data_IF_610469648771
#
_entry.id   IF_610469648771
#
_cell.length_a   1.000
_cell.length_b   1.000
_cell.length_c   1.000
_cell.angle_alpha   90.00
_cell.angle_beta   90.00
_cell.angle_gamma   90.00
#
_symmetry.space_group_name_H-M   'P 1'
#
loop_
_entity.id
_entity.type
_entity.pdbx_description
1 polymer ?
#
# COMPACT_ATOMS: atom_id res chain seq x y z
N UNK A 1 -7.27 -38.46 -40.17
CA UNK A 1 -8.11 -36.83 -40.55
C UNK A 1 -7.68 -36.12 -39.74
N UNK A 2 -7.26 -34.94 -40.11
CA UNK A 2 -6.53 -33.87 -39.39
C UNK A 2 -7.88 -32.66 -38.76
N UNK A 3 -8.27 -32.39 -38.01
CA UNK A 3 -8.92 -31.05 -37.61
C UNK A 3 -8.46 -30.53 -36.53
N UNK A 4 -7.42 -29.48 -36.88
CA UNK A 4 -6.39 -28.72 -36.00
C UNK A 4 -7.62 -28.21 -35.06
N UNK A 5 -6.94 -27.67 -33.91
CA UNK A 5 -7.94 -26.87 -33.13
C UNK A 5 -7.42 -25.60 -33.67
N UNK A 6 -8.60 -24.77 -33.95
CA UNK A 6 -8.86 -23.72 -34.65
C UNK A 6 -7.82 -22.07 -33.67
N UNK A 7 -7.12 -21.76 -34.46
CA UNK A 7 -6.61 -20.32 -34.28
C UNK A 7 -7.45 -19.25 -33.26
N UNK A 8 -7.60 -19.37 -31.93
CA UNK A 8 -8.28 -18.56 -31.38
C UNK A 8 -7.32 -17.03 -31.44
N UNK A 9 -7.69 -16.20 -32.15
CA UNK A 9 -7.47 -14.76 -32.58
C UNK A 9 -6.32 -14.03 -31.19
N UNK A 10 -5.43 -13.91 -32.04
CA UNK A 10 -3.92 -13.66 -30.81
C UNK A 10 -4.06 -11.48 -30.52
N UNK A 11 -5.55 -11.57 -29.68
CA UNK A 11 -5.52 -10.40 -29.69
C UNK A 11 -5.75 -10.47 -27.98
N UNK A 12 -5.29 -9.45 -27.43
CA UNK A 12 -5.56 -8.75 -25.64
C UNK A 12 -6.76 -8.61 -25.70
N UNK A 13 -7.55 -8.89 -24.74
CA UNK A 13 -9.28 -8.14 -23.69
C UNK A 13 -9.14 -7.15 -23.77
N UNK A 14 -9.96 -6.80 -24.27
CA UNK A 14 -10.15 -4.96 -24.27
C UNK A 14 -11.01 -4.57 -22.93
N UNK A 15 -11.27 -3.60 -22.31
CA UNK A 15 -11.93 -3.13 -21.57
C UNK A 15 -12.29 -1.76 -21.44
N UNK A 16 -13.37 -1.35 -21.56
CA UNK A 16 -13.97 0.02 -21.32
C UNK A 16 -14.67 0.63 -20.06
N UNK A 17 -13.90 1.20 -19.45
CA UNK A 17 -14.44 1.81 -18.25
C UNK A 17 -14.68 3.25 -18.35
N UNK A 18 -16.30 3.40 -17.84
CA UNK A 18 -17.54 4.33 -17.98
C UNK A 18 -17.08 4.82 -16.74
N UNK A 19 -17.16 6.18 -16.43
CA UNK A 19 -16.42 6.59 -15.10
C UNK A 19 -14.91 6.68 -14.90
N UNK A 20 -14.38 5.89 -16.20
CA UNK A 20 -12.67 5.55 -15.50
C UNK A 20 -11.99 6.66 -14.93
N UNK A 21 -12.63 7.77 -15.70
CA UNK A 21 -11.36 9.38 -14.83
C UNK A 21 -12.04 9.68 -13.29
N UNK A 22 -12.93 8.77 -12.91
CA UNK A 22 -13.18 8.93 -11.37
C UNK A 22 -12.37 8.22 -10.62
N UNK A 23 -12.23 8.45 -9.12
CA UNK A 23 -11.12 7.60 -8.38
C UNK A 23 -11.35 5.83 -8.47
N UNK A 24 -12.38 5.58 -8.42
CA UNK A 24 -12.20 4.15 -8.56
C UNK A 24 -12.19 3.41 -9.56
N UNK A 25 -12.56 4.25 -11.15
CA UNK A 25 -12.04 3.62 -12.33
C UNK A 25 -10.20 3.59 -12.61
N UNK A 26 -10.03 4.89 -12.20
CA UNK A 26 -8.81 5.22 -12.08
C UNK A 26 -7.75 3.82 -11.28
N UNK A 27 -8.48 3.65 -10.39
CA UNK A 27 -7.94 1.90 -10.00
C UNK A 27 -7.97 0.95 -10.38
N UNK A 28 -9.90 0.81 -11.10
CA UNK A 28 -9.10 -0.60 -11.82
C UNK A 28 -8.92 -0.49 -13.39
N UNK A 29 -8.64 0.96 -13.87
CA UNK A 29 -7.43 0.82 -14.77
C UNK A 29 -6.18 0.64 -14.65
N UNK A 30 -5.47 0.73 -13.39
CA UNK A 30 -4.44 0.10 -13.43
C UNK A 30 -4.57 -1.03 -13.07
N UNK A 31 -5.17 -1.30 -12.62
CA UNK A 31 -5.58 -3.14 -11.99
C UNK A 31 -5.53 -3.69 -13.32
N UNK A 32 -6.21 -3.66 -14.18
CA UNK A 32 -6.63 -4.21 -15.51
C UNK A 32 -5.27 -4.40 -16.57
N UNK A 33 -4.30 -3.02 -16.36
CA UNK A 33 -3.62 -2.45 -17.33
C UNK A 33 -1.94 -3.25 -16.81
N UNK A 34 -2.11 -3.73 -15.61
CA UNK A 34 -1.21 -4.26 -14.80
C UNK A 34 -1.25 -6.37 -15.25
N UNK A 35 -2.21 -6.47 -15.62
CA UNK A 35 -2.67 -7.62 -16.21
C UNK A 35 -2.73 -8.05 -17.65
N UNK A 36 -2.29 -7.26 -18.30
CA UNK A 36 -2.01 -6.83 -19.92
C UNK A 36 -3.41 -6.56 -20.67
N UNK A 37 -4.55 -6.27 -20.30
CA UNK A 37 -5.54 -6.28 -20.43
C UNK A 37 -5.29 -4.32 -21.44
N UNK A 38 -6.10 -4.53 -22.68
CA UNK A 38 -5.88 -3.04 -23.46
C UNK A 38 -7.55 -2.46 -23.09
N UNK A 39 -7.13 -1.31 -21.91
CA UNK A 39 -7.50 -0.23 -21.03
C UNK A 39 -8.03 1.00 -22.05
N UNK A 40 -9.32 1.20 -22.07
CA UNK A 40 -9.78 2.49 -22.59
C UNK A 40 -10.47 3.21 -21.14
N UNK A 41 -10.41 4.38 -21.16
CA UNK A 41 -11.50 5.13 -20.18
C UNK A 41 -12.39 5.70 -20.75
N UNK A 42 -13.11 6.51 -20.40
CA UNK A 42 -14.52 7.93 -20.72
C UNK A 42 -14.62 8.18 -19.10
N UNK A 43 -15.01 9.28 -19.20
CA UNK A 43 -15.98 10.21 -18.31
C UNK A 43 -16.43 11.51 -19.09
N UNK A 44 -18.03 11.54 -18.37
CA UNK A 44 -18.74 12.67 -18.84
C UNK A 44 -18.42 14.20 -18.80
N UNK A 45 -17.09 14.43 -17.79
CA UNK A 45 -16.64 15.47 -17.36
C UNK A 45 -15.45 15.74 -18.67
N UNK A 46 -15.31 15.07 -19.33
CA UNK A 46 -13.77 15.33 -20.87
C UNK A 46 -12.83 15.16 -20.36
N UNK A 47 -12.39 14.20 -18.63
CA UNK A 47 -10.84 14.73 -17.85
C UNK A 47 -9.74 13.97 -19.00
N UNK A 48 -9.81 14.79 -20.37
CA UNK A 48 -8.84 13.56 -20.84
C UNK A 48 -7.21 13.02 -20.18
N UNK A 49 -6.54 14.54 -19.24
CA UNK A 49 -5.81 14.59 -18.43
C UNK A 49 -5.86 13.37 -17.84
N UNK A 50 -6.70 12.96 -17.06
CA UNK A 50 -6.99 11.56 -15.99
C UNK A 50 -6.35 10.57 -17.04
N UNK A 51 -6.68 10.43 -18.19
CA UNK A 51 -6.13 9.39 -19.32
C UNK A 51 -4.83 8.82 -19.72
N UNK A 52 -4.13 10.66 -19.85
CA UNK A 52 -3.03 10.47 -20.34
C UNK A 52 -1.89 10.40 -19.28
N UNK A 53 -2.36 11.00 -17.65
CA UNK A 53 -1.79 10.65 -16.79
C UNK A 53 -1.52 9.12 -16.23
N UNK A 54 -2.78 7.98 -16.57
CA UNK A 54 -2.59 6.46 -16.29
C UNK A 54 -2.29 5.55 -17.80
N UNK A 55 -1.43 6.51 -18.83
CA UNK A 55 -1.18 6.21 -19.81
C UNK A 55 -2.32 5.20 -20.53
N UNK A 56 -3.30 5.42 -20.71
CA UNK A 56 -4.35 5.11 -21.08
C UNK A 56 -5.31 6.00 -22.58
N UNK A 57 -5.80 4.97 -23.86
CA UNK A 57 -6.87 6.10 -24.44
C UNK A 57 -8.06 6.34 -23.73
N UNK A 58 -8.39 7.74 -23.97
CA UNK A 58 -9.62 8.31 -23.73
C UNK A 58 -10.66 8.08 -24.70
N UNK A 59 -11.53 7.34 -24.47
CA UNK A 59 -12.54 7.21 -25.21
C UNK A 59 -13.53 9.07 -25.77
N UNK A 60 -12.84 9.52 -27.14
CA UNK A 60 -13.54 10.54 -27.77
C UNK A 60 -14.45 10.61 -28.13
N UNK A 61 -14.45 8.98 -28.57
CA UNK A 61 -15.63 8.80 -29.42
C UNK A 61 -16.80 7.53 -28.97
N UNK A 62 -17.48 7.79 -27.68
CA UNK A 62 -18.02 6.91 -27.00
C UNK A 62 -18.62 5.63 -27.63
N UNK A 63 -19.51 6.15 -29.15
CA UNK A 63 -20.29 5.24 -29.85
C UNK A 63 -19.67 4.19 -30.27
N UNK A 64 -17.96 4.57 -30.89
CA UNK A 64 -17.02 3.98 -31.89
C UNK A 64 -16.50 2.75 -30.51
N UNK A 65 -16.30 3.74 -29.57
CA UNK A 65 -15.96 2.59 -28.54
C UNK A 65 -16.25 1.41 -27.98
N UNK A 66 -17.34 2.01 -27.43
CA UNK A 66 -18.62 0.75 -26.79
C UNK A 66 -18.49 -0.73 -28.08
N UNK A 67 -18.85 -0.62 -28.50
CA UNK A 67 -18.53 -2.15 -29.83
C UNK A 67 -17.30 -2.60 -30.05
N UNK A 68 -16.00 -2.10 -29.91
CA UNK A 68 -14.85 -2.66 -30.20
C UNK A 68 -14.40 -3.18 -28.73
N UNK A 69 -14.85 -3.32 -27.51
CA UNK A 69 -14.74 -3.81 -26.57
C UNK A 69 -14.99 -5.03 -25.90
N UNK A 70 -14.49 -6.27 -25.45
CA UNK A 70 -14.82 -7.16 -24.59
C UNK A 70 -15.51 -7.18 -23.70
N UNK A 71 -15.24 -6.27 -22.66
CA UNK A 71 -15.75 -5.71 -21.09
C UNK A 71 -16.26 -4.48 -21.42
N UNK A 72 -16.92 -4.05 -20.41
CA UNK A 72 -17.48 -2.67 -20.48
C UNK A 72 -17.83 -2.63 -19.04
N UNK A 73 -17.47 -1.58 -18.26
CA UNK A 73 -17.65 -1.47 -16.75
C UNK A 73 -18.22 -0.19 -16.55
N UNK A 74 -19.54 -0.44 -15.49
CA UNK A 74 -19.78 1.16 -15.36
C UNK A 74 -19.57 1.42 -13.78
N UNK A 75 -18.87 2.52 -14.12
CA UNK A 75 -18.10 2.81 -12.49
C UNK A 75 -18.18 4.58 -12.42
N UNK A 76 -19.58 4.83 -12.73
CA UNK A 76 -20.69 6.02 -12.84
C UNK A 76 -20.95 6.16 -11.20
N UNK A 77 -21.65 7.22 -10.65
CA UNK A 77 -22.20 7.60 -9.40
C UNK A 77 -23.36 6.97 -9.50
N UNK A 78 -23.88 6.34 -8.56
CA UNK A 78 -25.41 5.33 -8.52
C UNK A 78 -26.43 6.19 -9.03
N UNK A 79 -26.68 7.27 -8.88
CA UNK A 79 -27.70 8.08 -9.34
C UNK A 79 -28.05 8.12 -10.74
N UNK A 80 -27.04 7.80 -11.71
CA UNK A 80 -26.01 8.21 -13.40
C UNK A 80 -26.47 6.71 -13.68
N UNK A 81 -25.95 5.81 -12.91
CA UNK A 81 -25.92 3.64 -12.96
C UNK A 81 -26.67 3.55 -14.13
N UNK A 82 -27.97 3.35 -14.31
CA UNK A 82 -29.21 3.28 -14.72
C UNK A 82 -29.63 3.85 -16.35
N UNK A 83 -29.53 4.84 -15.91
CA UNK A 83 -29.01 5.85 -17.26
C UNK A 83 -27.98 5.90 -18.19
N UNK A 84 -27.12 5.04 -17.83
CA UNK A 84 -25.59 5.32 -18.32
C UNK A 84 -25.45 3.37 -19.13
N UNK A 85 -26.48 2.38 -18.39
CA UNK A 85 -26.71 1.23 -18.54
C UNK A 85 -27.35 1.30 -19.75
N UNK A 86 -28.76 2.23 -20.24
CA UNK A 86 -29.65 2.04 -21.06
C UNK A 86 -29.12 3.14 -22.09
N UNK A 87 -28.16 3.92 -22.01
CA UNK A 87 -27.28 4.28 -23.06
C UNK A 87 -26.46 3.67 -23.65
N UNK A 88 -25.59 2.92 -23.30
CA UNK A 88 -24.64 1.70 -23.70
C UNK A 88 -25.05 0.14 -24.21
N UNK A 89 -25.69 -0.39 -23.45
CA UNK A 89 -25.70 -1.71 -23.41
C UNK A 89 -25.72 -2.25 -24.03
N UNK A 90 -27.27 -1.12 -24.91
CA UNK A 90 -27.50 -1.67 -26.38
C UNK A 90 -26.72 -1.83 -27.51
N UNK A 91 -25.64 -1.28 -27.37
CA UNK A 91 -24.78 -0.76 -29.02
C UNK A 91 -23.07 -1.67 -28.18
N UNK A 92 -23.04 -2.71 -27.19
CA UNK A 92 -22.04 -3.54 -26.90
C UNK A 92 -22.10 -4.57 -27.95
N UNK A 93 -21.03 -5.47 -28.01
CA UNK A 93 -21.13 -6.27 -29.26
C UNK A 93 -21.53 -7.90 -28.92
N UNK A 94 -21.42 -8.39 -29.86
CA UNK A 94 -22.45 -9.78 -29.29
C UNK A 94 -20.92 -10.54 -28.40
N UNK A 95 -21.03 -11.58 -26.96
CA UNK A 95 -20.20 -12.55 -26.50
C UNK A 95 -19.50 -11.54 -25.77
N UNK A 96 -19.85 -9.69 -25.32
CA UNK A 96 -19.17 -9.19 -24.26
C UNK A 96 -19.83 -9.22 -22.86
N UNK A 97 -18.63 -8.90 -22.24
CA UNK A 97 -19.43 -8.66 -20.82
C UNK A 97 -20.06 -7.25 -20.24
N UNK A 98 -21.16 -6.83 -19.38
CA UNK A 98 -21.34 -5.70 -19.19
C UNK A 98 -21.19 -5.74 -17.34
N UNK A 99 -20.23 -4.94 -17.06
CA UNK A 99 -20.68 -4.60 -15.68
C UNK A 99 -20.30 -3.52 -14.30
N UNK A 100 -20.72 -3.66 -13.24
CA UNK A 100 -21.07 -2.47 -12.63
C UNK A 100 -20.34 -2.11 -11.43
N UNK A 101 -19.38 -1.30 -10.99
CA UNK A 101 -19.02 -1.16 -9.46
C UNK A 101 -19.35 -0.34 -8.87
N UNK A 102 -20.81 -0.20 -8.86
CA UNK A 102 -22.13 0.58 -7.91
C UNK A 102 -22.03 -0.12 -6.53
N UNK A 103 -22.37 0.74 -5.42
CA UNK A 103 -22.31 0.33 -4.10
C UNK A 103 -23.93 -0.49 -3.81
N UNK A 104 -24.50 -0.60 -4.91
CA UNK A 104 -26.35 -1.06 -4.29
C UNK A 104 -26.33 -2.29 -5.45
N UNK A 105 -26.75 -3.38 -6.22
CA UNK A 105 -26.82 -4.58 -6.96
C UNK A 105 -28.04 -4.37 -7.33
N UNK A 106 -29.35 -4.59 -6.58
CA UNK A 106 -30.79 -4.84 -7.33
C UNK A 106 -30.66 -3.63 -8.74
N UNK A 107 -31.03 -2.64 -8.23
CA UNK A 107 -31.34 -1.69 -9.66
C UNK A 107 -30.50 -1.72 -10.66
N UNK A 108 -29.20 -1.62 -10.66
CA UNK A 108 -28.07 -2.19 -11.68
C UNK A 108 -28.28 -3.48 -12.25
N UNK A 109 -28.25 -4.61 -11.39
CA UNK A 109 -28.51 -5.73 -11.80
C UNK A 109 -30.07 -5.75 -13.13
N UNK A 110 -30.99 -5.21 -12.78
CA UNK A 110 -32.18 -4.80 -12.97
C UNK A 110 -31.74 -4.08 -14.51
N UNK A 111 -31.57 -2.79 -14.75
CA UNK A 111 -31.10 -2.23 -15.53
C UNK A 111 -29.96 -2.98 -16.69
N UNK A 112 -29.25 -3.97 -16.14
CA UNK A 112 -28.21 -4.79 -16.90
C UNK A 112 -29.44 -5.68 -17.87
N UNK A 113 -29.89 -6.06 -16.74
CA UNK A 113 -30.93 -7.15 -18.04
C UNK A 113 -31.87 -6.50 -18.90
N UNK A 114 -32.78 -5.40 -18.56
CA UNK A 114 -33.36 -4.76 -19.35
C UNK A 114 -33.11 -4.35 -20.48
N UNK A 115 -31.46 -4.00 -20.59
CA UNK A 115 -30.72 -2.80 -21.61
C UNK A 115 -30.10 -3.68 -22.64
N UNK A 116 -29.21 -4.86 -21.41
CA UNK A 116 -28.47 -5.22 -22.41
C UNK A 116 -28.49 -6.55 -23.53
N UNK A 117 -28.29 -6.70 -24.55
CA UNK A 117 -28.78 -7.50 -25.53
C UNK A 117 -28.38 -8.98 -25.26
N UNK A 118 -29.44 -10.14 -25.35
CA UNK A 118 -29.52 -11.29 -25.05
C UNK A 118 -27.74 -12.09 -25.01
N UNK A 119 -27.27 -11.93 -25.99
CA UNK A 119 -25.47 -12.42 -26.46
C UNK A 119 -25.00 -11.52 -25.50
N UNK A 120 -25.14 -10.46 -24.84
CA UNK A 120 -24.02 -10.05 -23.66
C UNK A 120 -24.44 -10.32 -22.55
N UNK A 121 -23.44 -10.88 -22.16
CA UNK A 121 -23.20 -11.10 -20.56
C UNK A 121 -23.14 -9.87 -19.48
N UNK A 122 -24.08 -9.84 -18.43
CA UNK A 122 -23.83 -9.66 -17.42
C UNK A 122 -23.73 -9.88 -16.11
N UNK A 123 -22.56 -9.06 -15.19
CA UNK A 123 -22.31 -9.76 -14.16
C UNK A 123 -21.87 -8.40 -12.96
N UNK A 124 -22.85 -8.14 -11.85
CA UNK A 124 -23.35 -7.62 -10.94
C UNK A 124 -21.55 -7.28 -10.08
N UNK A 125 -21.25 -6.04 -9.92
CA UNK A 125 -19.72 -6.58 -9.22
C UNK A 125 -19.16 -5.32 -7.95
N UNK A 126 -19.25 -5.11 -6.99
CA UNK A 126 -19.06 -4.80 -5.85
C UNK A 126 -17.25 -4.40 -5.22
N UNK A 127 -16.60 -4.02 -5.90
CA UNK A 127 -15.36 -3.83 -5.12
C UNK A 127 -15.88 -3.43 -3.60
N UNK A 128 -15.46 -4.21 -2.26
CA UNK A 128 -15.71 -3.29 -0.97
C UNK A 128 -15.20 -2.46 -0.30
N UNK A 129 -14.24 -1.87 -0.95
CA UNK A 129 -13.16 -1.20 -0.53
C UNK A 129 -12.89 0.41 -1.74
N UNK A 130 -12.57 1.23 -0.90
CA UNK A 130 -12.24 2.18 -1.53
C UNK A 130 -10.94 2.39 -2.33
N UNK A 131 -10.71 3.69 -3.27
CA UNK A 131 -9.67 3.92 -4.29
C UNK A 131 -8.28 4.17 -3.11
N UNK A 132 -8.60 4.53 -2.08
CA UNK A 132 -7.44 4.92 -1.51
C UNK A 132 -6.66 3.48 -0.77
N UNK A 133 -7.24 2.30 -1.43
CA UNK A 133 -6.60 0.63 -1.06
C UNK A 133 -5.17 0.91 -1.63
N UNK A 134 -4.32 0.16 -1.83
CA UNK A 134 -2.89 -0.12 -2.61
C UNK A 134 -2.40 -0.92 -3.44
N UNK A 135 -3.43 -2.06 -3.26
CA UNK A 135 -3.81 -3.36 -3.68
C UNK A 135 -5.28 -3.98 -3.22
N UNK A 136 -5.39 -4.96 -4.44
CA UNK A 136 -6.64 -5.94 -4.04
C UNK A 136 -6.67 -6.92 -2.85
N UNK A 137 -5.56 -7.15 -2.89
CA UNK A 137 -4.93 -8.54 -2.11
C UNK A 137 -5.63 -8.25 -0.48
N UNK A 138 -6.30 -9.34 -0.19
CA UNK A 138 -6.68 -9.02 1.07
C UNK A 138 -8.44 -8.37 1.35
N UNK A 139 -8.73 -8.05 0.47
CA UNK A 139 -9.87 -6.42 -0.01
C UNK A 139 -11.27 -7.67 -0.50
N UNK A 140 -12.43 -7.71 -0.29
CA UNK A 140 -13.56 -8.29 -0.43
C UNK A 140 -13.91 -7.52 -1.92
N UNK A 141 -14.57 -8.58 -2.78
CA UNK A 141 -15.33 -8.37 -4.03
C UNK A 141 -16.51 -8.99 -4.10
N UNK A 142 -17.60 -8.68 -4.33
CA UNK A 142 -18.94 -9.13 -4.30
C UNK A 142 -19.12 -9.31 -5.87
N UNK A 143 -18.88 -10.46 -5.95
CA UNK A 143 -19.85 -10.79 -7.45
C UNK A 143 -21.64 -11.66 -7.37
N UNK A 144 -21.89 -10.84 -7.83
CA UNK A 144 -23.84 -11.43 -8.49
C UNK A 144 -23.73 -11.98 -9.83
N UNK A 145 -23.67 -12.78 -9.85
CA UNK A 145 -23.79 -13.16 -11.29
C UNK A 145 -25.01 -13.66 -11.67
N UNK A 146 -25.58 -13.69 -12.79
CA UNK A 146 -26.89 -13.39 -13.36
C UNK A 146 -27.47 -15.09 -14.24
N UNK A 147 -27.84 -15.81 -13.90
CA UNK A 147 -28.30 -16.54 -14.33
C UNK A 147 -28.37 -17.08 -15.85
N UNK A 148 -28.09 -17.72 -17.11
CA UNK A 148 -28.01 -17.40 -18.15
C UNK A 148 -27.35 -16.47 -18.79
N UNK A 149 -27.09 -15.64 -18.04
CA UNK A 149 -26.52 -14.66 -19.02
C UNK A 149 -25.06 -14.28 -18.56
N UNK A 150 -24.34 -15.06 -18.08
CA UNK A 150 -22.54 -14.73 -17.17
C UNK A 150 -21.66 -15.88 -17.17
N UNK A 151 -22.21 -17.21 -18.03
CA UNK A 151 -21.58 -18.30 -17.44
C UNK A 151 -20.06 -18.36 -18.12
N UNK A 152 -19.91 -17.53 -19.84
CA UNK A 152 -18.65 -17.17 -20.55
C UNK A 152 -17.65 -16.51 -19.58
N UNK A 153 -17.80 -15.43 -18.74
CA UNK A 153 -17.04 -14.51 -18.25
C UNK A 153 -16.53 -14.63 -16.88
N UNK A 154 -17.84 -15.18 -16.14
CA UNK A 154 -17.94 -15.12 -14.25
C UNK A 154 -16.63 -15.82 -14.21
N UNK A 155 -16.60 -17.04 -15.19
CA UNK A 155 -15.56 -17.90 -13.82
C UNK A 155 -13.85 -17.30 -14.66
N UNK A 156 -13.93 -16.76 -15.91
CA UNK A 156 -12.15 -15.68 -15.75
C UNK A 156 -12.72 -14.37 -14.88
N UNK A 157 -13.28 -13.78 -14.81
CA UNK A 157 -13.71 -12.05 -13.41
C UNK A 157 -13.46 -12.88 -12.33
N UNK A 158 -14.03 -13.75 -11.82
CA UNK A 158 -13.55 -14.80 -10.34
C UNK A 158 -12.26 -14.94 -10.05
N UNK A 159 -11.49 -15.68 -11.51
CA UNK A 159 -10.20 -16.34 -11.01
C UNK A 159 -9.34 -15.03 -10.90
N UNK A 160 -9.53 -14.27 -11.90
CA UNK A 160 -8.85 -12.48 -12.18
C UNK A 160 -8.49 -12.04 -10.22
N UNK A 161 -9.59 -12.10 -10.05
CA UNK A 161 -9.90 -11.39 -8.59
C UNK A 161 -9.41 -12.30 -7.50
N UNK A 162 -10.02 -13.32 -7.64
CA UNK A 162 -8.50 -14.56 -6.49
C UNK A 162 -7.28 -14.74 -6.45
N UNK A 163 -6.72 -14.61 -7.91
CA UNK A 163 -5.47 -14.55 -7.99
C UNK A 163 -4.85 -13.42 -7.91
N UNK A 164 -5.29 -12.48 -8.18
CA UNK A 164 -5.00 -11.22 -7.24
C UNK A 164 -5.07 -10.88 -5.79
N UNK A 165 -5.62 -11.96 -5.13
CA UNK A 165 -5.55 -12.32 -3.46
C UNK A 165 -6.52 -11.54 -3.29
N UNK A 166 -7.41 -11.24 -3.85
CA UNK A 166 -9.15 -10.92 -3.46
C UNK A 166 -10.06 -12.03 -2.61
N UNK A 167 -10.64 -11.68 -1.34
CA UNK A 167 -11.44 -12.53 -0.98
C UNK A 167 -13.05 -12.37 -2.10
N UNK A 168 -13.16 -13.56 -2.87
CA UNK A 168 -14.31 -13.30 -3.64
C UNK A 168 -15.63 -13.52 -3.32
N UNK A 169 -16.85 -12.96 -3.21
CA UNK A 169 -18.00 -13.46 -2.05
C UNK A 169 -18.89 -13.35 -3.62
N UNK A 170 -19.66 -14.74 -3.53
CA UNK A 170 -21.06 -14.52 -4.18
C UNK A 170 -22.47 -14.54 -3.69
N UNK A 171 -23.14 -13.86 -4.12
CA UNK A 171 -24.61 -13.78 -3.59
C UNK A 171 -25.99 -13.45 -4.95
N UNK A 172 -27.06 -12.96 -4.60
CA UNK A 172 -28.05 -12.21 -5.06
C UNK A 172 -27.87 -10.59 -5.15
N UNK A 173 -28.41 -10.43 -6.10
CA UNK A 173 -28.39 -8.55 -5.99
C UNK A 173 -29.37 -8.11 -5.12
N UNK A 174 -30.40 -8.86 -4.60
CA UNK A 174 -31.77 -8.85 -3.35
C UNK A 174 -30.79 -9.02 -1.91
N UNK A 175 -30.01 -10.22 -1.82
CA UNK A 175 -29.30 -10.32 -0.57
C UNK A 175 -27.87 -9.68 -0.53
N UNK A 176 -27.59 -9.28 -1.63
CA UNK A 176 -26.48 -8.13 -1.62
C UNK A 176 -27.04 -6.60 -0.44
N UNK A 177 -27.86 -6.08 -1.53
CA UNK A 177 -27.96 -5.04 -1.01
C UNK A 177 -29.18 -5.40 0.62
N UNK A 178 -29.36 -6.25 1.29
CA UNK A 178 -30.34 -6.58 1.85
C UNK A 178 -28.89 -6.72 3.31
N UNK A 179 -27.64 -6.98 2.76
CA UNK A 179 -26.82 -7.44 3.69
C UNK A 179 -25.47 -6.18 3.62
N UNK A 180 -26.09 -5.11 2.92
CA UNK A 180 -25.03 -4.27 2.55
C UNK A 180 -25.85 -2.59 3.45
N UNK A 181 -26.88 -3.28 3.73
CA UNK A 181 -27.91 -1.80 3.88
C UNK A 181 -27.69 -1.54 5.65
N UNK A 182 -27.03 -3.04 6.59
CA UNK A 182 -26.64 -3.11 7.64
C UNK A 182 -24.74 -3.02 7.62
N UNK A 183 -24.66 -3.71 6.45
CA UNK A 183 -23.04 -3.45 6.47
C UNK A 183 -22.52 -1.70 6.38
N UNK A 184 -22.72 -1.30 5.59
CA UNK A 184 -22.68 0.47 4.63
C UNK A 184 -23.42 1.11 5.50
N UNK A 185 -24.97 0.94 5.11
CA UNK A 185 -26.24 1.67 5.62
C UNK A 185 -26.10 2.05 7.16
N UNK A 186 -26.20 1.08 7.85
CA UNK A 186 -25.91 1.29 9.30
C UNK A 186 -24.86 1.83 10.03
N UNK A 187 -23.75 1.59 9.19
CA UNK A 187 -22.16 1.84 9.87
C UNK A 187 -21.96 3.37 9.33
N UNK A 188 -22.22 3.29 7.94
CA UNK A 188 -22.02 5.10 7.43
C UNK A 188 -22.93 5.92 7.98
N UNK A 189 -23.99 5.49 8.64
CA UNK A 189 -25.03 6.19 9.24
C UNK A 189 -25.04 6.35 10.26
N UNK A 190 -24.42 5.85 11.41
CA UNK A 190 -23.21 5.48 12.85
C UNK A 190 -22.25 6.62 13.06
N UNK A 191 -21.93 6.87 12.01
CA UNK A 191 -20.45 7.65 11.91
C UNK A 191 -21.16 9.44 11.56
N UNK A 192 -21.58 9.26 10.36
CA UNK A 192 -21.81 10.49 10.04
C UNK A 192 -22.78 10.78 11.25
N UNK A 193 -23.78 10.67 11.80
CA UNK A 193 -24.70 10.71 12.97
C UNK A 193 -23.55 11.43 14.32
N UNK A 194 -22.23 10.38 14.49
CA UNK A 194 -21.76 11.19 15.57
C UNK A 194 -20.86 12.10 14.71
N UNK A 195 -20.26 12.08 13.93
CA UNK A 195 -19.74 14.12 13.48
C UNK A 195 -20.76 14.97 13.16
N UNK A 196 -22.24 14.51 12.93
CA UNK A 196 -22.69 15.80 13.11
C UNK A 196 -23.32 15.88 14.29
N UNK A 197 -23.16 15.32 15.21
CA UNK A 197 -23.52 15.16 16.67
C UNK A 197 -22.50 15.99 17.60
N UNK A 198 -21.17 16.04 17.42
CA UNK A 198 -19.84 16.58 17.18
C UNK A 198 -19.90 17.90 16.85
N UNK A 199 -20.68 18.34 15.85
CA UNK A 199 -20.59 19.60 15.18
C UNK A 199 -21.77 20.46 15.46
N UNK A 200 -23.02 19.80 16.16
CA UNK A 200 -23.72 20.44 16.78
C UNK A 200 -23.30 20.35 18.33
N UNK A 201 -22.57 20.17 19.45
CA UNK A 201 -22.01 20.30 20.65
C UNK A 201 -20.76 21.56 20.25
N UNK A 202 -20.96 21.95 19.32
CA UNK A 202 -19.45 22.82 19.38
C UNK A 202 -18.34 22.18 19.49
N UNK A 203 -18.42 20.80 19.32
CA UNK A 203 -16.80 19.95 20.20
C UNK A 203 -15.75 20.53 19.81
N UNK A 204 -14.82 20.69 20.43
CA UNK A 204 -13.16 21.01 19.81
C UNK A 204 -12.70 19.31 19.62
N UNK A 205 -12.44 18.75 19.03
CA UNK A 205 -11.65 17.44 18.29
C UNK A 205 -9.99 17.55 18.27
N UNK A 206 -9.79 18.67 18.11
CA UNK A 206 -8.53 18.91 18.53
C UNK A 206 -7.78 18.91 19.74
N UNK A 207 -8.85 19.68 20.98
CA UNK A 207 -8.95 19.11 22.52
C UNK A 207 -8.75 18.25 22.76
N UNK A 208 -9.93 17.33 22.39
CA UNK A 208 -10.05 16.37 22.74
C UNK A 208 -9.25 14.94 22.68
N UNK A 209 -8.55 15.09 21.54
CA UNK A 209 -7.38 14.46 21.28
C UNK A 209 -6.38 14.08 22.23
N UNK A 210 -6.27 15.49 23.78
CA UNK A 210 -5.75 15.30 24.25
C UNK A 210 -6.00 13.88 25.78
N UNK A 211 -7.32 13.94 25.78
CA UNK A 211 -7.69 13.04 26.97
C UNK A 211 -8.06 11.92 26.30
N UNK A 212 -7.70 11.61 25.14
CA UNK A 212 -8.42 10.01 24.64
C UNK A 212 -6.99 8.67 24.37
N UNK A 213 -7.33 7.36 24.84
CA UNK A 213 -6.28 6.87 24.72
C UNK A 213 -6.38 6.42 23.21
N UNK A 214 -5.26 5.39 23.13
CA UNK A 214 -5.10 5.17 21.64
C UNK A 214 -6.37 4.58 20.55
N UNK A 215 -7.20 3.68 21.16
CA UNK A 215 -8.32 3.01 20.98
C UNK A 215 -9.56 4.12 20.31
N UNK A 216 -9.98 5.27 21.20
CA UNK A 216 -10.78 6.57 21.20
C UNK A 216 -10.12 7.36 19.86
N UNK A 217 -9.04 7.46 19.65
CA UNK A 217 -8.50 8.08 18.56
C UNK A 217 -8.41 7.27 17.51
N UNK A 218 -8.49 5.95 17.58
CA UNK A 218 -8.58 5.08 15.88
C UNK A 218 -10.55 5.15 15.71
N UNK A 219 -11.24 5.35 16.60
CA UNK A 219 -12.69 5.29 16.49
C UNK A 219 -12.93 6.91 15.90
N UNK A 220 -12.39 7.59 16.57
CA UNK A 220 -12.91 9.37 16.01
C UNK A 220 -11.83 9.37 14.58
N UNK A 221 -10.30 8.44 14.33
CA UNK A 221 -10.15 8.42 13.03
C UNK A 221 -10.99 8.01 12.06
N UNK A 222 -11.79 6.60 12.41
CA UNK A 222 -12.72 5.82 11.63
C UNK A 222 -13.57 7.13 10.90
N UNK A 223 -14.39 7.93 12.09
CA UNK A 223 -15.59 8.83 11.85
C UNK A 223 -14.84 10.21 10.82
N UNK A 224 -13.59 10.48 11.42
CA UNK A 224 -12.86 11.13 10.14
C UNK A 224 -12.81 10.71 9.08
N UNK A 225 -12.22 9.99 8.63
CA UNK A 225 -12.14 9.04 7.44
C UNK A 225 -13.88 9.16 6.76
N UNK A 226 -14.70 8.44 7.44
CA UNK A 226 -15.78 7.98 6.47
C UNK A 226 -16.59 10.10 6.27
N UNK A 227 -15.81 10.82 6.84
CA UNK A 227 -16.83 12.09 6.75
C UNK A 227 -15.93 12.96 5.67
N UNK A 228 -14.28 12.65 5.66
CA UNK A 228 -13.46 13.22 4.32
C UNK A 228 -13.63 12.67 3.31
N UNK A 229 -14.39 12.06 2.86
CA UNK A 229 -14.48 11.14 1.68
C UNK A 229 -15.95 12.02 1.07
N UNK A 230 -16.05 11.63 0.08
CA UNK A 230 -17.32 12.22 -1.17
C UNK A 230 -18.97 12.01 -1.07
N UNK A 231 -19.16 13.24 -0.06
CA UNK A 231 -20.48 12.97 0.46
C UNK A 231 -21.17 12.93 -0.52
N UNK A 232 -21.79 12.67 -1.47
CA UNK A 232 -22.41 12.49 -2.46
C UNK A 232 -23.22 10.81 -2.81
N UNK A 233 -21.21 9.97 -2.50
CA UNK A 233 -21.75 9.01 -2.86
C UNK A 233 -22.14 8.39 -1.15
N UNK A 234 -22.11 8.74 -0.42
CA UNK A 234 -22.75 8.17 1.30
C UNK A 234 -24.23 8.90 1.31
N UNK A 235 -24.82 9.74 0.58
CA UNK A 235 -25.73 9.87 0.26
C UNK A 235 -26.69 9.26 -0.07
N UNK A 236 -26.30 8.97 -1.46
CA UNK A 236 -26.45 8.00 -3.01
C UNK A 236 -26.87 6.88 -2.54
N UNK A 237 -25.95 5.87 -1.47
CA UNK A 237 -25.96 4.65 -0.60
C UNK A 237 -27.07 4.52 0.31
N UNK A 238 -27.15 5.37 0.91
CA UNK A 238 -28.21 5.70 2.07
C UNK A 238 -29.32 5.99 1.41
N UNK A 239 -29.88 6.57 0.38
CA UNK A 239 -31.00 6.72 -0.25
C UNK A 239 -31.48 5.59 -1.43
N UNK A 240 -30.35 5.10 -1.86
CA UNK A 240 -30.27 4.46 -3.15
C UNK A 240 -31.08 2.72 -2.75
N UNK A 241 -30.58 2.37 -1.85
CA UNK A 241 -30.64 0.82 -0.95
C UNK A 241 -31.72 0.71 -0.29
N UNK A 242 -32.86 -0.03 -0.81
CA UNK A 242 -34.36 -0.03 -0.34
C UNK A 242 -33.99 -0.70 1.22
N UNK A 243 -33.49 -1.68 1.87
CA UNK A 243 -33.06 -2.16 2.92
C UNK A 243 -32.81 -0.60 3.99
N UNK A 244 -32.04 0.20 3.54
CA UNK A 244 -31.46 1.44 4.40
C UNK A 244 -32.99 2.01 5.43
N UNK A 245 -34.06 2.24 4.73
CA UNK A 245 -34.87 2.78 6.26
C UNK A 245 -35.33 1.78 7.54
N UNK A 246 -35.86 0.60 6.81
CA UNK A 246 -35.55 -0.53 8.08
C UNK A 246 -34.49 -0.50 9.13
N UNK A 247 -33.23 -0.17 8.41
CA UNK A 247 -32.07 -0.28 9.69
C UNK A 247 -32.18 1.39 9.62
N UNK A 248 -32.44 2.48 9.27
CA UNK A 248 -32.47 3.36 9.88
C UNK A 248 -33.02 3.78 11.06
N UNK A 249 -34.58 3.29 11.07
CA UNK A 249 -36.00 3.35 12.00
C UNK A 249 -35.34 2.52 13.64
N UNK A 250 -34.52 1.27 13.27
CA UNK A 250 -34.30 0.27 14.41
C UNK A 250 -33.28 0.59 14.76
N UNK A 251 -31.87 1.60 14.49
CA UNK A 251 -31.08 2.39 14.86
C UNK A 251 -31.31 3.42 15.70
N UNK A 252 -32.58 3.97 15.22
CA UNK A 252 -32.50 5.71 16.01
C UNK A 252 -33.26 4.82 17.23
N UNK A 253 -34.59 3.91 17.27
CA UNK A 253 -35.35 3.80 18.22
C UNK A 253 -34.36 2.77 19.19
N UNK A 254 -33.28 2.34 18.79
CA UNK A 254 -32.70 1.44 19.84
C UNK A 254 -31.55 3.00 20.75
N UNK A 255 -31.50 3.70 20.14
CA UNK A 255 -30.38 4.74 20.90
C UNK A 255 -31.59 5.78 21.62
N UNK A 256 -32.88 5.82 21.21
CA UNK A 256 -33.88 6.16 22.18
C UNK A 256 -33.84 5.52 23.70
N UNK A 257 -34.11 4.22 23.16
CA UNK A 257 -34.53 3.06 24.33
C UNK A 257 -32.99 3.18 25.27
N UNK A 258 -31.90 3.43 24.94
CA UNK A 258 -30.77 3.26 25.52
C UNK A 258 -30.64 4.81 26.41
N UNK A 259 -30.96 6.19 26.18
CA UNK A 259 -30.61 6.78 26.21
C UNK A 259 -32.31 7.46 27.68
N UNK A 260 -33.22 6.36 27.16
CA UNK A 260 -34.41 6.47 28.05
C UNK A 260 -34.09 5.77 29.75
N UNK A 261 -33.12 4.54 29.22
CA UNK A 261 -32.64 3.61 30.26
C UNK A 261 -31.96 4.41 31.31
N UNK A 262 -30.75 5.34 30.49
CA UNK A 262 -29.75 5.82 31.02
C UNK A 262 -30.68 7.51 32.03
N UNK A 263 -32.11 8.14 31.21
CA UNK A 263 -32.71 9.01 32.10
C UNK A 263 -32.93 8.59 33.37
N UNK A 264 -33.57 7.12 33.51
CA UNK A 264 -34.34 6.45 34.68
C UNK A 264 -33.18 5.81 35.26
N UNK A 265 -31.79 5.81 35.01
CA UNK A 265 -30.83 5.21 35.58
C UNK A 265 -30.96 3.76 36.24
N UNK A 266 -31.97 3.20 35.21
CA UNK A 266 -32.15 1.74 34.91
C UNK A 266 -30.75 0.75 34.50
N UNK A 267 -29.71 0.77 35.40
CA UNK A 267 -28.40 0.09 35.12
C UNK A 267 -28.84 -1.28 34.78
N UNK A 268 -29.38 -1.95 35.08
CA UNK A 268 -29.66 -3.52 34.82
C UNK A 268 -30.70 -3.93 33.66
N UNK A 269 -31.45 -2.83 33.13
CA UNK A 269 -32.13 -2.42 31.85
C UNK A 269 -30.87 -2.44 30.86
N UNK A 270 -30.20 -1.79 31.06
CA UNK A 270 -28.99 -1.40 30.06
C UNK A 270 -28.26 -2.50 30.19
N UNK A 271 -27.81 -3.16 31.46
CA UNK A 271 -26.68 -4.60 30.73
C UNK A 271 -27.53 -5.28 30.32
N UNK A 272 -29.08 -5.59 30.41
CA UNK A 272 -29.49 -7.05 29.89
C UNK A 272 -29.35 -6.51 28.39
N UNK A 273 -29.65 -5.45 28.11
CA UNK A 273 -29.77 -4.99 26.52
C UNK A 273 -28.13 -5.06 25.43
N UNK A 274 -27.18 -4.37 26.74
CA UNK A 274 -26.26 -4.96 25.91
C UNK A 274 -25.53 -5.99 25.92
N UNK A 275 -26.30 -7.09 26.95
CA UNK A 275 -25.32 -8.81 27.05
C UNK A 275 -26.14 -9.26 26.18
N UNK A 276 -27.61 -8.96 25.32
CA UNK A 276 -28.61 -9.24 24.46
C UNK A 276 -27.61 -9.28 22.75
N UNK A 277 -27.12 -7.81 22.97
CA UNK A 277 -26.72 -7.73 21.81
C UNK A 277 -25.15 -8.42 21.55
N UNK A 278 -24.18 -8.48 22.36
CA UNK A 278 -23.08 -8.88 22.68
C UNK A 278 -23.49 -10.81 22.47
N UNK A 279 -24.33 -11.73 22.37
CA UNK A 279 -24.61 -12.80 22.44
C UNK A 279 -25.24 -12.90 20.44
N UNK A 280 -25.77 -12.02 20.61
CA UNK A 280 -25.96 -11.90 18.75
C UNK A 280 -24.91 -11.44 17.91
N UNK A 281 -23.77 -10.43 18.35
CA UNK A 281 -22.94 -10.73 18.02
C UNK A 281 -21.64 -11.56 17.99
N UNK A 282 -22.41 -12.65 18.80
CA UNK A 282 -21.53 -13.71 18.86
C UNK A 282 -19.67 -14.01 18.25
N UNK A 283 -18.85 -12.87 18.44
CA UNK A 283 -17.60 -12.63 18.19
C UNK A 283 -16.81 -11.77 18.97
N UNK A 284 -17.30 -11.30 20.12
CA UNK A 284 -16.94 -10.13 20.92
C UNK A 284 -15.48 -10.67 21.39
N UNK A 285 -15.22 -11.48 21.48
CA UNK A 285 -13.76 -11.46 22.07
C UNK A 285 -12.72 -11.71 21.19
N UNK A 286 -13.45 -12.28 20.26
CA UNK A 286 -12.25 -11.98 18.68
C UNK A 286 -12.25 -10.78 18.49
N UNK A 287 -13.03 -9.51 18.44
CA UNK A 287 -13.18 -8.42 18.43
C UNK A 287 -12.10 -7.92 18.96
N UNK A 288 -11.95 -7.84 20.48
CA UNK A 288 -11.31 -7.26 21.45
C UNK A 288 -9.88 -7.27 20.60
N UNK A 289 -9.49 -9.09 20.89
CA UNK A 289 -7.95 -9.20 20.28
C UNK A 289 -7.69 -8.71 18.75
N UNK A 290 -8.51 -8.44 18.12
CA UNK A 290 -8.21 -8.12 16.88
C UNK A 290 -8.18 -6.66 17.08
N UNK A 291 -9.14 -5.92 17.48
CA UNK A 291 -8.25 -4.00 17.79
C UNK A 291 -7.33 -4.43 18.63
N UNK A 292 -6.81 -4.77 19.41
CA UNK A 292 -6.10 -4.56 20.27
C UNK A 292 -4.38 -4.97 19.83
N UNK A 293 -4.90 -5.69 18.60
CA UNK A 293 -3.11 -6.54 17.53
C UNK A 293 -3.53 -4.74 16.89
N UNK A 294 -4.22 -4.07 16.30
CA UNK A 294 -4.39 -3.26 15.74
C UNK A 294 -3.49 -2.08 16.42
N UNK A 295 -3.87 -2.04 17.77
CA UNK A 295 -3.65 -0.72 18.73
C UNK A 295 -2.33 -1.16 19.05
N UNK A 296 -1.92 -2.40 19.40
CA UNK A 296 -0.33 -2.60 19.76
C UNK A 296 1.14 -2.35 18.80
N UNK A 297 -0.10 -2.69 17.21
CA UNK A 297 0.89 -2.87 16.24
C UNK A 297 1.55 -1.23 16.05
N UNK A 298 0.39 -0.08 16.10
CA UNK A 298 0.80 1.18 16.33
C UNK A 298 1.65 1.94 17.05
N UNK A 299 1.59 1.40 18.45
CA UNK A 299 2.61 1.50 19.59
C UNK A 299 3.62 1.05 19.28
N UNK A 300 3.94 -0.34 18.52
CA UNK A 300 5.01 -0.94 18.38
C UNK A 300 5.82 -0.02 17.28
N UNK A 301 5.31 0.54 16.25
CA UNK A 301 5.55 1.06 15.42
C UNK A 301 6.51 2.25 15.77
N UNK A 302 5.63 3.00 16.82
CA UNK A 302 5.66 4.34 17.00
C UNK A 302 6.95 4.25 18.21
N UNK A 303 7.44 3.33 19.31
CA UNK A 303 8.43 2.75 19.81
C UNK A 303 9.66 2.33 18.53
N UNK A 304 9.40 1.77 18.27
CA UNK A 304 10.43 1.55 16.62
C UNK A 304 11.03 3.05 16.30
N UNK A 305 10.28 3.82 16.47
CA UNK A 305 10.87 5.34 15.33
C UNK A 305 11.35 5.95 16.95
N UNK A 306 10.72 5.45 17.77
CA UNK A 306 11.56 6.07 19.05
C UNK A 306 12.65 6.12 19.43
N UNK A 307 12.68 4.86 19.28
CA UNK A 307 14.11 3.86 19.60
C UNK A 307 15.59 4.34 18.47
N UNK A 308 15.12 4.76 17.65
CA UNK A 308 15.58 4.88 16.26
C UNK A 308 16.29 6.47 16.53
N UNK A 309 16.23 7.59 17.24
CA UNK A 309 16.68 8.74 17.57
C UNK A 309 17.75 8.93 17.82
N UNK A 310 18.51 9.71 16.69
CA UNK A 310 19.71 9.92 16.87
C UNK A 310 20.53 8.69 15.50
N UNK A 311 19.77 8.13 14.92
CA UNK A 311 20.30 7.10 13.78
C UNK A 311 19.71 7.74 12.68
N UNK A 312 20.33 7.39 11.52
CA UNK A 312 20.42 7.68 10.17
C UNK A 312 19.19 6.26 10.02
N UNK A 313 18.22 6.92 9.86
CA UNK A 313 16.76 6.18 9.28
C UNK A 313 16.44 7.09 7.89
N UNK A 314 15.10 6.09 7.19
CA UNK A 314 14.61 6.05 6.08
C UNK A 314 13.29 6.04 6.19
N UNK A 315 12.55 7.17 5.61
CA UNK A 315 11.38 7.05 5.62
C UNK A 315 10.46 7.22 4.67
N UNK A 316 9.72 6.13 3.63
CA UNK A 316 8.49 6.30 2.92
C UNK A 316 7.48 7.06 3.10
N UNK A 317 7.25 7.99 1.97
CA UNK A 317 5.84 8.54 2.24
C UNK A 317 4.76 7.86 1.48
N UNK A 318 3.52 7.00 2.19
CA UNK A 318 2.71 6.19 1.78
C UNK A 318 2.04 7.10 0.01
N UNK A 319 1.74 8.14 0.38
CA UNK A 319 1.26 8.64 -0.97
C UNK A 319 1.78 8.93 -2.17
N UNK A 320 3.11 9.44 -1.81
CA UNK A 320 3.36 10.07 -2.65
C UNK A 320 4.86 8.99 -3.23
N UNK A 321 5.23 8.06 -2.94
CA UNK A 321 6.53 7.27 -2.87
C UNK A 321 7.97 7.83 -2.59
N UNK A 322 7.66 8.85 -1.96
CA UNK A 322 8.93 9.61 -1.90
C UNK A 322 9.49 8.96 -0.57
N UNK A 323 11.12 9.04 -0.45
CA UNK A 323 12.02 8.71 0.20
C UNK A 323 12.80 9.62 1.03
N UNK A 324 13.14 9.91 2.25
CA UNK A 324 13.24 10.31 2.97
C UNK A 324 14.21 9.58 3.95
N UNK A 325 15.52 10.07 3.71
CA UNK A 325 16.77 9.56 4.42
C UNK A 325 17.44 10.76 4.97
N UNK A 326 17.68 10.45 6.87
CA UNK A 326 18.50 11.11 7.34
C UNK A 326 18.56 10.76 8.92
N UNK A 327 19.32 11.61 9.45
CA UNK A 327 19.44 11.01 11.11
C UNK A 327 18.23 11.87 11.64
N UNK A 328 17.34 10.83 12.39
CA UNK A 328 15.70 11.50 13.23
C UNK A 328 16.58 11.88 14.70
N UNK A 329 15.82 13.15 14.71
CA UNK A 329 16.18 14.12 15.27
C UNK A 329 15.38 14.40 16.93
N UNK A 330 14.10 14.01 15.94
CA UNK A 330 12.99 13.89 17.37
C UNK A 330 12.10 13.58 16.49
N UNK A 331 11.35 12.70 17.83
CA UNK A 331 9.53 12.73 17.45
C UNK A 331 8.63 12.94 18.44
N UNK A 332 8.12 13.28 17.71
CA UNK A 332 6.22 13.81 18.75
C UNK A 332 5.40 13.00 18.34
N UNK A 333 4.45 13.46 19.00
CA UNK A 333 2.88 12.74 19.07
C UNK A 333 2.36 12.37 17.46
N UNK A 334 2.97 13.18 16.36
CA UNK A 334 2.47 13.50 14.65
C UNK A 334 3.15 13.54 14.21
N UNK A 335 4.21 13.63 14.51
CA UNK A 335 5.53 14.36 13.16
C UNK A 335 6.45 13.49 13.96
N UNK A 336 7.08 13.98 13.14
CA UNK A 336 9.20 13.64 13.18
C UNK A 336 9.65 14.82 12.61
N UNK A 337 10.93 14.88 13.27
CA UNK A 337 11.89 16.03 12.53
C UNK A 337 13.26 15.21 12.22
N UNK A 338 13.51 15.12 10.80
CA UNK A 338 14.95 14.21 10.14
C UNK A 338 15.75 15.61 10.14
N UNK A 339 17.25 15.40 10.02
CA UNK A 339 18.19 15.95 9.45
C UNK A 339 18.61 15.23 7.92
N UNK A 340 17.99 15.88 6.87
CA UNK A 340 18.52 15.22 5.60
C UNK A 340 19.77 14.95 5.33
N UNK A 341 19.99 13.95 4.91
CA UNK A 341 21.35 13.25 4.44
C UNK A 341 21.72 13.70 3.01
N UNK A 342 23.06 14.33 2.61
CA UNK A 342 23.45 14.48 1.49
C UNK A 342 23.50 13.56 0.45
N UNK A 343 22.62 13.28 -0.66
CA UNK A 343 22.77 12.81 -1.84
C UNK A 343 23.46 13.06 -3.06
N UNK A 344 23.66 12.19 -4.01
CA UNK A 344 24.07 12.48 -5.35
C UNK A 344 23.06 13.57 -6.16
N UNK A 345 23.70 15.00 -5.98
CA UNK A 345 22.65 15.95 -6.81
C UNK A 345 22.43 16.71 -5.07
N UNK A 346 22.12 16.16 -4.51
CA UNK A 346 22.18 17.54 -3.56
C UNK A 346 22.50 18.57 -3.48
N UNK A 347 21.92 20.33 -3.55
CA UNK A 347 22.49 21.10 -3.66
C UNK A 347 23.42 21.60 -2.38
N UNK A 348 24.27 22.70 -2.41
CA UNK A 348 24.96 22.43 -1.05
C UNK A 348 24.38 23.07 -0.13
N UNK A 349 23.55 24.23 -0.44
CA UNK A 349 22.69 24.87 0.43
C UNK A 349 21.18 23.71 1.39
N UNK A 350 21.01 22.69 1.07
CA UNK A 350 20.40 21.70 1.46
C UNK A 350 20.64 21.09 2.45
N UNK A 351 22.31 20.96 2.61
CA UNK A 351 22.77 20.05 3.20
C UNK A 351 22.61 20.25 4.49
N UNK A 352 22.26 19.41 5.65
CA UNK A 352 21.66 19.68 7.22
C UNK A 352 20.34 20.30 7.13
N UNK A 353 19.62 20.54 5.97
CA UNK A 353 18.53 20.63 6.25
C UNK A 353 17.29 20.25 7.12
N UNK A 354 16.89 20.72 8.40
CA UNK A 354 15.92 19.99 8.68
C UNK A 354 14.46 19.61 8.51
N UNK A 355 13.64 18.80 8.33
CA UNK A 355 12.71 18.26 7.53
C UNK A 355 11.54 17.71 8.58
N UNK A 356 10.72 18.39 8.63
CA UNK A 356 9.29 17.83 9.59
C UNK A 356 8.64 17.24 8.92
N UNK A 357 8.20 15.51 9.23
CA UNK A 357 6.84 15.17 8.28
C UNK A 357 6.43 14.58 9.34
N UNK A 358 5.23 14.36 8.74
CA UNK A 358 3.99 14.28 9.58
C UNK A 358 3.74 12.06 9.58
N UNK A 359 3.84 11.99 10.87
CA UNK A 359 4.08 10.52 11.12
C UNK A 359 3.08 9.88 10.66
N UNK A 360 1.40 9.97 10.35
CA UNK A 360 0.37 9.03 9.64
C UNK A 360 0.61 8.84 7.95
N UNK A 361 1.39 9.80 7.18
CA UNK A 361 2.07 9.43 6.59
C UNK A 361 3.34 8.57 5.76
N UNK A 362 3.64 8.18 6.71
CA UNK A 362 5.38 7.16 6.61
C UNK A 362 5.19 5.99 7.23
N UNK A 363 6.08 5.52 6.35
CA UNK A 363 6.56 3.85 6.55
C UNK A 363 8.05 4.24 6.87
N UNK A 364 8.61 3.70 8.14
CA UNK A 364 9.93 3.11 8.48
C UNK A 364 10.54 2.28 7.10
N UNK A 365 11.81 2.60 7.40
CA UNK A 365 12.21 2.30 5.54
C UNK A 365 12.59 0.47 6.65
N UNK A 366 12.57 -0.74 5.99
CA UNK A 366 13.81 -2.41 7.26
C UNK A 366 15.46 -1.43 6.80
N UNK A 367 16.44 -2.29 7.53
CA UNK A 367 17.26 -2.11 7.31
C UNK A 367 18.13 -2.41 5.70
N UNK A 368 17.27 -3.32 5.27
CA UNK A 368 17.66 -3.47 3.71
C UNK A 368 17.61 -2.66 2.40
N UNK A 369 16.57 -2.44 2.73
CA UNK A 369 15.91 -0.57 1.65
C UNK A 369 16.31 0.12 2.59
N UNK A 370 16.49 0.94 3.33
CA UNK A 370 17.66 1.91 3.95
C UNK A 370 18.80 1.40 3.38
N UNK A 371 20.04 0.22 3.60
CA UNK A 371 20.97 -0.30 3.00
C UNK A 371 20.96 0.21 1.22
N UNK A 372 20.09 -0.56 0.79
CA UNK A 372 20.29 -0.07 -0.80
C UNK A 372 19.82 1.39 -1.43
N UNK A 373 19.17 1.95 -0.72
CA UNK A 373 18.90 3.27 -0.53
C UNK A 373 20.08 4.18 -0.65
N UNK A 374 21.06 3.53 -0.08
CA UNK A 374 22.56 4.33 0.34
C UNK A 374 23.29 3.90 -0.53
N UNK A 375 23.13 3.11 -1.16
CA UNK A 375 24.36 2.27 -2.22
C UNK A 375 23.95 2.99 -3.81
N UNK A 376 22.47 3.48 -4.13
CA UNK A 376 22.18 4.20 -5.13
C UNK A 376 21.98 5.28 -5.23
N UNK A 377 21.89 6.18 -3.74
CA UNK A 377 21.92 7.57 -3.49
C UNK A 377 22.85 8.29 -3.08
N UNK A 378 24.13 7.44 -2.51
CA UNK A 378 25.27 8.44 -1.58
C UNK A 378 26.51 8.43 -2.74
N UNK A 379 26.86 9.55 -2.57
CA UNK A 379 28.28 9.70 -3.50
C UNK A 379 29.77 8.37 -2.43
N UNK A 380 30.02 7.44 -2.39
CA UNK A 380 30.64 6.35 -2.15
C UNK A 380 32.14 7.14 -1.91
N UNK A 381 33.32 7.06 -0.70
CA UNK A 381 34.79 6.45 -0.78
C UNK A 381 35.06 4.94 -1.29
N UNK A 382 36.12 5.51 -1.80
CA UNK A 382 36.76 4.05 -1.95
C UNK A 382 38.23 4.13 -1.67
N UNK A 383 38.86 2.78 -0.75
CA UNK A 383 39.93 2.81 -0.40
C UNK A 383 40.42 1.64 -1.06
N UNK A 384 41.74 1.37 -1.31
CA UNK A 384 42.20 0.63 -1.36
C UNK A 384 43.55 0.11 -0.34
N UNK A 385 43.04 -1.05 0.93
CA UNK A 385 44.14 -2.10 2.10
C UNK A 385 44.80 -2.78 1.23
N UNK A 386 46.18 -2.94 1.00
CA UNK A 386 46.95 -3.87 0.92
C UNK A 386 47.54 -4.34 1.80
N UNK A 387 47.61 -5.85 2.40
CA UNK A 387 47.71 -6.81 3.06
C UNK A 387 48.71 -7.99 2.76
N UNK A 388 49.77 -8.42 3.20
CA UNK A 388 50.34 -9.57 3.07
C UNK A 388 49.49 -10.56 3.89
N UNK A 389 48.65 -11.56 3.36
CA UNK A 389 47.69 -12.65 4.01
C UNK A 389 48.41 -13.97 4.91
N UNK A 390 47.93 -14.55 5.65
CA UNK A 390 48.84 -15.61 5.96
C UNK A 390 49.29 -16.56 5.25
N UNK A 391 50.22 -17.44 5.36
CA UNK A 391 50.58 -18.96 4.90
C UNK A 391 49.44 -19.58 5.03
N UNK A 392 48.78 -20.18 3.76
CA UNK A 392 48.02 -21.34 3.38
C UNK A 392 45.99 -20.40 3.67
N UNK A 393 46.32 -19.17 4.09
CA UNK A 393 44.99 -18.33 3.85
C UNK A 393 44.25 -18.22 2.35
N UNK A 394 43.20 -18.65 2.26
CA UNK A 394 42.47 -18.30 1.43
C UNK A 394 41.83 -16.28 0.79
N UNK A 395 42.58 -15.83 0.20
CA UNK A 395 41.87 -14.16 0.04
C UNK A 395 40.40 -13.96 -0.12
N UNK A 396 39.82 -14.89 -0.45
CA UNK A 396 38.15 -14.80 -0.71
C UNK A 396 37.71 -15.54 0.62
N UNK A 397 37.93 -16.02 1.23
CA UNK A 397 37.09 -15.90 2.79
C UNK A 397 37.86 -14.73 3.36
N UNK A 398 39.07 -14.40 3.20
CA UNK A 398 39.36 -12.85 3.56
C UNK A 398 38.33 -11.93 3.35
N UNK A 399 37.85 -12.06 1.92
CA UNK A 399 37.32 -11.03 1.27
C UNK A 399 35.88 -10.94 2.27
N UNK A 400 35.38 -12.27 2.15
CA UNK A 400 33.77 -12.50 2.95
C UNK A 400 33.70 -12.20 4.12
N UNK A 401 35.11 -12.26 4.92
CA UNK A 401 34.80 -12.06 6.80
C UNK A 401 34.29 -9.95 6.88
N UNK A 402 35.76 -9.38 5.78
CA UNK A 402 35.65 -8.16 5.62
C UNK A 402 34.23 -7.67 5.33
N UNK A 403 33.48 -8.30 4.31
CA UNK A 403 32.07 -8.11 3.24
C UNK A 403 30.99 -7.57 4.47
N UNK A 404 30.97 -8.64 5.54
CA UNK A 404 30.43 -8.67 6.83
C UNK A 404 30.24 -7.01 7.31
N UNK A 405 30.89 -6.02 7.00
CA UNK A 405 31.34 -4.95 7.64
C UNK A 405 29.80 -4.11 6.84
N UNK A 406 28.96 -3.56 8.09
CA UNK A 406 27.45 -2.78 7.86
C UNK A 406 27.92 -1.71 7.44
N UNK A 407 29.34 -0.84 7.27
CA UNK A 407 29.76 0.36 6.46
C UNK A 407 30.45 0.28 5.24
N UNK A 408 30.19 -0.93 4.92
CA UNK A 408 30.45 -1.19 3.38
C UNK A 408 29.50 -1.29 2.85
N UNK A 409 29.50 -0.74 1.36
CA UNK A 409 28.72 -0.79 0.52
C UNK A 409 29.31 -2.25 -0.40
N UNK A 410 30.48 -2.30 -0.22
CA UNK A 410 30.96 -3.44 -1.21
C UNK A 410 32.95 -3.74 -0.79
N UNK A 411 32.96 -4.69 -0.66
CA UNK A 411 34.36 -5.43 -0.58
C UNK A 411 34.71 -6.07 -2.32
N UNK A 412 36.01 -5.89 -2.76
CA UNK A 412 36.93 -6.67 -3.94
C UNK A 412 38.02 -7.11 -3.56
N UNK A 413 38.29 -8.01 -4.32
CA UNK A 413 40.14 -8.04 -4.14
C UNK A 413 40.22 -7.12 -5.41
N UNK A 414 41.29 -6.73 -5.46
CA UNK A 414 41.68 -5.24 -6.55
C UNK A 414 43.24 -5.36 -7.76
N UNK A 415 43.43 -6.60 -6.77
CA UNK A 415 44.75 -7.23 -7.31
C UNK A 415 45.78 -8.19 -5.73
N UNK A 416 46.11 -9.30 -6.62
CA UNK A 416 46.99 -9.90 -5.81
C UNK A 416 48.31 -10.13 -6.71
N UNK A 417 49.13 -10.38 -5.78
CA UNK A 417 50.97 -10.32 -6.13
C UNK A 417 51.44 -10.97 -5.18
N UNK A 418 52.94 -11.77 -5.68
CA UNK A 418 53.69 -12.26 -4.93
C UNK A 418 54.50 -11.31 -3.84
N UNK A 419 54.68 -11.13 -2.55
CA UNK A 419 54.87 -9.84 -1.73
C UNK A 419 56.33 -10.30 -1.00
N UNK A 420 57.51 -10.00 -1.81
CA UNK A 420 58.79 -9.70 -1.15
C UNK A 420 58.89 -8.50 0.17
N UNK A 421 59.75 -8.49 1.11
CA UNK A 421 60.30 -8.72 2.17
C UNK A 421 59.66 -7.33 2.57
N UNK A 422 59.38 -6.38 3.83
CA UNK A 422 59.70 -5.48 4.08
C UNK A 422 60.60 -5.06 5.11
N UNK A 423 61.37 -3.98 5.66
CA UNK A 423 62.51 -4.15 6.08
C UNK A 423 62.06 -4.23 7.76
N UNK A 424 62.65 -5.36 7.87
CA UNK A 424 63.08 -5.63 9.44
C UNK A 424 64.38 -6.34 9.55
N UNK A 425 64.94 -6.11 10.69
CA UNK A 425 66.93 -6.07 11.09
C UNK A 425 66.94 -7.83 11.51
N UNK A 426 68.34 -8.04 11.07
CA UNK A 426 68.89 -9.22 11.31
C UNK A 426 68.94 -10.23 12.28
N UNK A 427 68.38 -11.18 12.20
CA UNK A 427 67.72 -12.32 12.41
C UNK A 427 66.98 -13.14 12.56
N UNK A 428 66.64 -13.75 11.42
CA UNK A 428 65.38 -15.15 11.33
C UNK A 428 65.83 -15.44 9.81
N UNK A 429 66.38 -16.44 9.05
CA UNK A 429 66.89 -16.99 7.79
C UNK A 429 66.19 -18.33 7.61
N UNK A 430 64.73 -18.20 7.33
CA UNK A 430 63.89 -19.12 6.22
C UNK A 430 62.63 -18.03 6.05
N UNK A 431 62.19 -17.81 4.64
CA UNK A 431 61.76 -17.16 3.93
C UNK A 431 60.64 -18.02 2.94
N UNK A 432 59.09 -17.43 3.86
CA UNK A 432 57.94 -18.30 2.92
C UNK A 432 57.58 -17.18 2.49
N UNK A 433 57.45 -16.54 0.76
CA UNK A 433 56.87 -15.72 0.45
C UNK A 433 55.50 -15.63 1.01
N UNK A 434 54.73 -14.34 1.31
CA UNK A 434 53.10 -13.94 1.77
C UNK A 434 52.63 -13.34 0.60
N UNK A 435 51.89 -14.25 0.09
CA UNK A 435 50.83 -13.81 -0.88
C UNK A 435 50.67 -12.48 -0.65
N UNK A 436 50.02 -11.08 -1.17
CA UNK A 436 50.08 -9.85 -0.89
C UNK A 436 48.47 -9.66 -1.99
N UNK A 437 47.99 -9.44 -1.37
CA UNK A 437 46.90 -8.85 -1.83
C UNK A 437 46.19 -7.56 -1.55
N UNK A 438 45.57 -6.95 -2.38
CA UNK A 438 44.98 -5.60 -2.09
C UNK A 438 43.43 -5.61 -2.31
N UNK A 439 42.71 -5.22 -1.54
CA UNK A 439 41.04 -5.47 -0.86
C UNK A 439 40.96 -4.08 -1.25
N UNK A 440 40.10 -3.39 -1.99
CA UNK A 440 39.57 -2.32 -2.14
C UNK A 440 38.02 -2.37 -2.00
N UNK A 441 37.70 -1.48 -1.05
CA UNK A 441 36.85 -1.47 0.24
C UNK A 441 36.01 -0.30 -0.28
N UNK A 442 34.55 -0.19 -0.87
CA UNK A 442 33.77 0.99 -1.07
C UNK A 442 33.04 1.55 0.05
N UNK A 443 32.88 2.65 1.21
CA UNK A 443 32.05 2.92 1.73
C UNK A 443 31.11 3.61 1.99
N UNK A 444 30.16 3.93 2.75
CA UNK A 444 28.95 4.58 2.73
C UNK A 444 29.31 6.13 2.23
N UNK A 445 28.80 6.69 2.14
CA UNK A 445 29.26 8.34 1.86
C UNK A 445 28.83 8.85 3.06
N UNK A 446 28.08 8.06 4.31
CA UNK A 446 27.63 9.25 5.22
C UNK A 446 28.73 8.39 6.37
N UNK A 447 29.30 7.35 6.30
CA UNK A 447 30.10 6.96 7.44
C UNK A 447 31.52 7.64 7.55
N UNK A 448 32.19 8.04 8.46
CA UNK A 448 33.55 8.67 8.16
C UNK A 448 34.94 7.12 7.70
N UNK A 449 35.37 7.39 6.03
CA UNK A 449 36.21 6.80 5.47
C UNK A 449 37.47 6.60 6.56
N UNK A 450 38.42 7.56 6.99
CA UNK A 450 39.40 6.71 7.58
C UNK A 450 39.04 6.32 8.99
N UNK A 451 38.12 6.20 9.54
CA UNK A 451 37.38 5.39 10.82
C UNK A 451 37.29 4.08 10.07
N UNK A 452 36.46 3.78 9.48
CA UNK A 452 36.17 2.82 8.67
C UNK A 452 37.27 1.72 8.08
N UNK A 453 38.01 2.32 7.27
CA UNK A 453 39.37 2.09 6.98
C UNK A 453 40.18 1.30 8.05
N UNK A 454 40.44 2.09 9.27
CA UNK A 454 41.01 2.07 10.27
C UNK A 454 40.41 0.17 11.15
N UNK A 455 38.79 0.16 10.80
CA UNK A 455 37.98 -0.43 11.18
C UNK A 455 39.15 -1.93 10.68
N UNK A 456 38.67 -1.97 9.17
CA UNK A 456 38.74 -2.94 8.12
C UNK A 456 40.01 -3.42 8.47
N UNK A 457 41.16 -2.29 8.59
CA UNK A 457 42.27 -2.71 9.03
C UNK A 457 42.86 -3.37 10.17
N UNK A 458 42.02 -3.42 11.44
CA UNK A 458 42.43 -3.42 12.56
C UNK A 458 41.50 -5.19 12.17
N UNK A 459 40.42 -5.63 11.79
CA UNK A 459 39.81 -6.91 11.54
C UNK A 459 40.70 -7.51 10.58
N UNK A 460 41.42 -7.34 9.65
CA UNK A 460 42.27 -7.68 8.70
C UNK A 460 43.43 -8.28 9.52
N UNK A 461 44.13 -7.43 10.66
CA UNK A 461 45.38 -7.70 11.40
C UNK A 461 45.01 -8.92 12.22
N UNK A 462 43.99 -8.16 12.93
CA UNK A 462 43.53 -9.82 13.23
C UNK A 462 42.67 -11.44 12.78
N UNK A 463 42.75 -11.39 11.92
CA UNK A 463 42.60 -12.47 10.94
C UNK A 463 44.54 -12.79 10.52
N UNK A 464 45.36 -12.40 10.99
CA UNK A 464 46.48 -12.56 10.98
C UNK A 464 47.49 -11.85 9.31
N UNK A 465 46.68 -10.74 9.24
CA UNK A 465 47.06 -10.11 7.98
C UNK A 465 48.36 -9.19 8.83
N UNK A 466 49.04 -8.78 8.02
CA UNK A 466 50.01 -7.66 8.01
C UNK A 466 50.16 -6.54 6.57
N UNK A 467 49.38 -5.11 7.63
CA UNK A 467 49.41 -3.96 6.51
C UNK A 467 50.80 -3.99 6.15
N UNK A 468 50.99 -3.41 4.78
CA UNK A 468 52.39 -2.92 4.11
C UNK A 468 52.19 -1.54 4.47
N UNK A 469 53.47 -1.00 4.75
CA UNK A 469 53.82 0.21 5.52
C UNK A 469 53.54 1.55 4.19
N UNK A 470 53.08 1.38 3.41
CA UNK A 470 52.39 2.40 2.00
C UNK A 470 50.90 2.88 2.39
N UNK A 471 50.25 1.91 3.32
CA UNK A 471 49.47 2.38 3.68
C UNK A 471 49.26 3.10 5.34
N UNK A 472 50.26 3.21 5.72
CA UNK A 472 50.03 4.10 6.86
C UNK A 472 50.49 5.70 5.88
N UNK A 473 49.25 6.31 5.92
CA UNK A 473 49.16 7.79 5.74
C UNK A 473 49.44 8.03 7.45
N UNK A 474 51.10 9.05 7.03
CA UNK A 474 51.84 9.91 7.95
C UNK A 474 50.19 10.65 8.66
N UNK A 475 50.33 10.84 10.22
CA UNK A 475 49.54 11.23 11.19
C UNK A 475 50.68 12.45 11.51
N UNK A 476 50.54 13.28 10.31
CA UNK A 476 50.76 15.03 11.43
C UNK A 476 49.46 15.48 11.19
#
# INVERSE_FOLDING_TARGET
MNTDPEKHSSGKTKVLILGGTGEMGQWFTHFFKERDYEVTVWGRGGKVEVARKLNVPFASDLEAAIPENDIVIVSVPINATEETIAEVAPKMKAGSLLMDFTSTKVKPVEAMRRFAPANVEILGTHPMFGPTIPTIRGQTVILVPVNGRSEKWFPGIRQLFEESGAHVEITTAAEHDRLVSVVQGLTHFAYIAIGTTIDRLDFDIKKSRKFVSPVYSIMLDFVGRILGQNPYLYALIQMENPGVPEVHEAFIKECEELSSLVRAHDEEGFVRKMKAAARKYDDTAHALRRSDKLINSRITEYETIMNSVGKVCGFSHFYSGKVHVGTLEKVGPNEIIITKLASKGTAPHIKNKFIRLKLENLRLLSESELREWRKENLKHAIRDISVLIPEDADPEVILGAVTTNNHLVACQISDTYNGTKGTETENEKRGTERLGVTYRITIFGDCNADSVETEVTTLLCGLGCRVREKNLRLKE
#
